data_IF_390699808973
#
_entry.id   IF_390699808973
#
_cell.length_a   1.000
_cell.length_b   1.000
_cell.length_c   1.000
_cell.angle_alpha   90.00
_cell.angle_beta   90.00
_cell.angle_gamma   90.00
#
_symmetry.space_group_name_H-M   'P 1'
#
loop_
_entity.id
_entity.type
_entity.pdbx_description
1 polymer ?
#
# COMPACT_ATOMS: atom_id res chain seq x y z
N UNK A 1 6.96 -17.75 22.79
CA UNK A 1 8.21 -18.58 21.76
C UNK A 1 6.54 -19.48 21.22
N UNK A 2 6.00 -19.14 20.27
CA UNK A 2 4.72 -19.35 19.51
C UNK A 2 4.99 -21.48 18.85
N UNK A 3 5.05 -21.81 19.53
CA UNK A 3 4.90 -22.95 18.83
C UNK A 3 3.38 -23.74 17.86
N UNK A 4 4.02 -24.02 16.56
CA UNK A 4 2.86 -24.04 15.35
C UNK A 4 3.39 -25.73 15.34
N UNK A 5 2.00 -26.03 15.75
CA UNK A 5 1.28 -27.31 15.92
C UNK A 5 1.43 -27.98 13.91
N UNK A 6 2.36 -28.40 13.55
CA UNK A 6 2.51 -28.95 11.94
C UNK A 6 2.07 -29.90 12.18
N UNK A 7 0.73 -29.88 11.41
CA UNK A 7 -0.21 -31.37 10.63
C UNK A 7 -1.10 -30.37 9.94
N UNK A 8 -1.50 -30.98 8.44
CA UNK A 8 -2.35 -30.88 7.44
C UNK A 8 -2.70 -29.13 6.70
N UNK A 9 -1.78 -28.41 6.86
CA UNK A 9 -2.00 -26.62 6.47
C UNK A 9 -1.26 -26.42 4.75
N UNK A 10 -2.43 -26.53 4.18
CA UNK A 10 -2.57 -26.00 2.56
C UNK A 10 -1.57 -24.82 2.80
N UNK A 11 -1.52 -24.79 1.54
CA UNK A 11 -0.16 -23.32 1.34
C UNK A 11 -0.93 -22.05 1.33
N UNK A 12 -1.06 -21.35 1.90
CA UNK A 12 -1.22 -20.01 2.11
C UNK A 12 -0.67 -18.76 2.51
N UNK A 13 -1.21 -17.63 2.45
CA UNK A 13 -0.32 -16.67 3.31
C UNK A 13 -0.07 -16.72 4.49
N UNK A 14 -0.01 -17.50 5.23
CA UNK A 14 0.49 -18.01 6.68
C UNK A 14 1.69 -19.00 6.44
N UNK A 15 2.48 -19.24 5.16
CA UNK A 15 3.82 -19.55 5.14
C UNK A 15 4.88 -17.97 5.12
N UNK A 16 4.48 -16.90 5.30
CA UNK A 16 4.68 -16.02 5.46
C UNK A 16 5.04 -15.79 7.27
N UNK A 17 6.51 -15.97 7.44
CA UNK A 17 6.70 -15.73 8.91
C UNK A 17 6.37 -13.86 9.24
N UNK A 18 6.10 -13.93 10.78
CA UNK A 18 5.96 -12.43 11.00
C UNK A 18 7.23 -11.73 10.94
N UNK A 19 8.43 -12.07 10.81
CA UNK A 19 9.39 -11.35 10.49
C UNK A 19 10.06 -10.94 8.96
N UNK A 20 8.80 -11.65 8.24
CA UNK A 20 8.91 -11.57 6.89
C UNK A 20 7.95 -10.33 6.38
N UNK A 21 7.27 -10.65 7.32
CA UNK A 21 5.65 -9.92 6.23
C UNK A 21 5.72 -8.18 6.91
N UNK A 22 5.48 -8.05 5.51
CA UNK A 22 5.94 -6.06 5.00
C UNK A 22 4.81 -5.84 5.49
N UNK A 23 3.73 -6.52 5.63
CA UNK A 23 2.28 -5.76 6.48
C UNK A 23 1.73 -4.65 5.37
N UNK A 24 1.66 -4.64 4.47
CA UNK A 24 1.82 -4.08 2.95
C UNK A 24 -0.23 -4.19 2.57
N UNK A 25 -0.42 -4.98 3.27
CA UNK A 25 -2.28 -5.01 2.72
C UNK A 25 -2.95 -5.83 1.88
N UNK A 26 -1.73 -6.34 0.67
CA UNK A 26 -1.94 -7.10 -0.03
C UNK A 26 -2.99 -8.48 -0.18
N UNK A 27 -2.68 -8.89 0.58
CA UNK A 27 -3.12 -10.30 0.62
C UNK A 27 -4.80 -9.69 1.26
N UNK A 28 -4.89 -9.14 2.23
CA UNK A 28 -6.19 -8.36 2.46
C UNK A 28 -7.11 -8.29 1.34
N UNK A 29 -6.63 -7.22 0.52
CA UNK A 29 -7.12 -6.69 -0.52
C UNK A 29 -7.71 -7.27 -1.73
N UNK A 30 -6.63 -8.52 -1.73
CA UNK A 30 -7.20 -9.59 -3.13
C UNK A 30 -7.95 -10.64 -2.51
N UNK A 31 -7.86 -10.71 -0.95
CA UNK A 31 -9.16 -11.60 -0.59
C UNK A 31 -10.70 -11.33 -1.02
N UNK A 32 -11.52 -12.77 -2.44
CA UNK A 32 -12.54 -11.79 -2.53
C UNK A 32 -13.56 -12.56 -1.60
N UNK A 33 -13.42 -12.37 -0.54
CA UNK A 33 -14.76 -13.17 0.72
C UNK A 33 -14.14 -12.75 1.93
N UNK A 34 -13.31 -11.89 2.01
CA UNK A 34 -12.85 -10.93 3.32
C UNK A 34 -12.25 -11.93 3.92
N UNK A 35 -11.81 -12.98 3.65
CA UNK A 35 -11.38 -14.09 4.88
C UNK A 35 -10.14 -13.88 5.86
N UNK A 36 -9.57 -12.43 5.22
CA UNK A 36 -8.13 -11.93 6.08
C UNK A 36 -8.30 -10.55 6.58
N UNK A 37 -7.82 -10.54 7.93
CA UNK A 37 -8.03 -9.44 8.66
C UNK A 37 -6.37 -9.44 9.27
N UNK A 38 -5.90 -7.83 9.83
CA UNK A 38 -5.38 -7.95 10.34
C UNK A 38 -5.81 -7.34 12.03
N UNK A 39 -4.76 -8.79 12.52
CA UNK A 39 -4.98 -8.61 14.33
C UNK A 39 -3.54 -8.36 14.68
N UNK A 40 -3.74 -7.54 15.99
CA UNK A 40 -2.77 -6.88 16.70
C UNK A 40 -1.50 -8.42 17.32
N UNK A 41 -0.72 -8.53 16.65
CA UNK A 41 0.86 -9.64 16.91
C UNK A 41 1.45 -8.76 17.97
N UNK A 42 2.10 -9.43 18.85
CA UNK A 42 3.16 -8.72 19.84
C UNK A 42 3.38 -7.64 19.49
N UNK A 43 3.65 -6.47 20.24
CA UNK A 43 4.11 -5.22 20.63
C UNK A 43 3.47 -4.38 19.42
N UNK A 44 1.77 -4.41 19.38
CA UNK A 44 1.09 -4.04 18.62
C UNK A 44 1.37 -4.12 16.97
N UNK A 45 2.61 -5.03 16.63
CA UNK A 45 2.63 -5.42 14.75
C UNK A 45 0.89 -5.92 14.48
N UNK A 46 0.45 -5.23 13.80
CA UNK A 46 -0.56 -6.34 12.85
C UNK A 46 0.01 -7.26 12.00
N UNK A 47 -0.51 -8.47 11.66
CA UNK A 47 -0.27 -9.62 11.19
C UNK A 47 -1.29 -10.31 10.48
N UNK A 48 -1.57 -10.40 9.16
CA UNK A 48 -2.79 -11.09 8.40
C UNK A 48 -3.01 -12.25 9.13
N UNK A 49 -3.94 -12.68 9.26
CA UNK A 49 -4.76 -14.13 9.89
C UNK A 49 -6.24 -14.15 8.85
N UNK A 50 -6.39 -15.42 8.64
CA UNK A 50 -7.28 -16.09 7.84
C UNK A 50 -7.99 -16.57 8.67
N UNK A 51 -9.25 -15.89 8.28
CA UNK A 51 -10.68 -16.95 8.72
C UNK A 51 -11.19 -18.33 7.69
N UNK A 52 -10.51 -19.22 8.33
CA UNK A 52 -10.97 -20.67 7.48
C UNK A 52 -12.40 -21.28 7.66
N UNK A 53 -12.99 -20.43 8.52
CA UNK A 53 -14.54 -20.89 7.92
C UNK A 53 -15.24 -20.26 6.92
N UNK A 54 -14.89 -19.00 5.85
CA UNK A 54 -15.29 -18.39 5.37
C UNK A 54 -13.95 -18.23 4.23
N UNK A 55 -12.98 -19.10 4.51
CA UNK A 55 -11.52 -18.97 3.34
C UNK A 55 -12.05 -20.04 2.32
N UNK A 56 -12.01 -19.61 0.97
CA UNK A 56 -12.29 -20.35 -0.30
C UNK A 56 -11.01 -21.09 -0.93
N UNK A 57 -9.63 -21.02 -0.28
CA UNK A 57 -8.62 -21.72 -0.87
C UNK A 57 -8.41 -21.38 -1.99
N UNK A 58 -8.70 -19.68 -2.29
CA UNK A 58 -8.16 -19.58 -4.50
C UNK A 58 -7.29 -18.94 -4.59
N UNK A 59 -6.02 -19.09 -3.50
CA UNK A 59 -4.59 -18.79 -3.21
C UNK A 59 -4.44 -17.47 -3.81
N UNK A 60 -5.35 -16.30 -4.10
CA UNK A 60 -5.08 -14.89 -4.63
C UNK A 60 -4.30 -14.44 -3.41
N UNK A 61 -4.32 -14.39 -2.35
CA UNK A 61 -3.64 -13.59 -1.32
C UNK A 61 -2.30 -14.48 -1.44
N UNK A 62 -1.58 -15.24 -1.62
CA UNK A 62 -0.37 -15.82 -1.94
C UNK A 62 0.13 -15.09 -3.06
N UNK A 63 -0.54 -15.03 -4.29
CA UNK A 63 -0.36 -14.66 -5.87
C UNK A 63 0.41 -12.49 -5.61
N UNK A 64 -0.82 -12.16 -5.14
CA UNK A 64 -0.48 -10.59 -4.63
C UNK A 64 0.44 -10.20 -3.37
N UNK A 65 0.90 -11.53 -2.61
CA UNK A 65 2.02 -11.04 -1.71
C UNK A 65 3.48 -10.85 -2.22
N UNK A 66 4.38 -9.77 -1.80
CA UNK A 66 5.27 -9.09 -2.49
C UNK A 66 6.46 -10.13 -1.88
N UNK A 67 6.18 -11.01 -1.09
CA UNK A 67 7.62 -11.97 -0.16
C UNK A 67 7.28 -13.69 -1.14
N UNK A 68 5.92 -13.76 -1.84
CA UNK A 68 5.96 -15.30 -2.01
C UNK A 68 5.35 -15.47 -3.91
N UNK A 69 4.57 -14.10 -4.05
CA UNK A 69 4.19 -14.06 -5.68
C UNK A 69 5.25 -13.15 -6.60
N UNK A 70 5.51 -12.35 -6.06
CA UNK A 70 5.87 -11.07 -7.13
C UNK A 70 7.81 -11.48 -7.51
N UNK A 71 7.50 -12.41 -8.07
CA UNK A 71 8.75 -12.41 -8.65
C UNK A 71 9.62 -11.43 -10.03
N UNK A 72 9.78 -10.26 -9.23
CA UNK A 72 10.06 -9.55 -10.19
C UNK A 72 11.12 -10.02 -11.28
N UNK A 73 10.78 -9.45 -12.36
CA UNK A 73 11.99 -9.75 -13.31
C UNK A 73 12.90 -9.13 -13.26
N UNK A 74 14.40 -9.47 -13.45
CA UNK A 74 15.46 -8.53 -13.33
C UNK A 74 15.24 -7.19 -14.64
N UNK A 75 15.86 -6.21 -13.63
CA UNK A 75 15.62 -5.28 -15.07
C UNK A 75 17.08 -4.87 -15.37
N UNK A 76 17.27 -5.71 -16.55
CA UNK A 76 18.61 -5.90 -17.22
C UNK A 76 19.16 -4.07 -17.24
N UNK A 77 18.57 -3.32 -17.18
CA UNK A 77 18.74 -2.01 -17.75
C UNK A 77 19.35 -1.01 -16.48
N UNK A 78 20.64 -0.32 -16.89
CA UNK A 78 20.90 0.79 -15.68
C UNK A 78 19.86 1.97 -15.81
N UNK A 79 19.65 1.84 -14.24
CA UNK A 79 18.26 2.89 -14.35
C UNK A 79 19.26 4.25 -14.33
N UNK A 80 18.34 5.41 -14.99
CA UNK A 80 18.80 6.48 -15.23
C UNK A 80 17.58 7.21 -14.17
N UNK A 81 19.05 7.95 -13.23
CA UNK A 81 18.60 8.80 -12.35
C UNK A 81 18.66 10.80 -12.22
N UNK A 82 17.55 10.72 -11.42
CA UNK A 82 17.36 12.32 -11.93
C UNK A 82 17.22 13.04 -10.71
N UNK A 83 17.77 13.88 -10.67
CA UNK A 83 17.95 15.40 -9.49
C UNK A 83 16.71 15.89 -9.79
N UNK A 84 15.39 15.86 -8.78
CA UNK A 84 14.66 16.80 -9.72
C UNK A 84 14.04 17.68 -8.52
N UNK A 85 13.21 18.99 -8.56
CA UNK A 85 12.13 19.79 -7.53
C UNK A 85 11.24 20.47 -8.32
N UNK A 86 10.42 21.01 -7.47
CA UNK A 86 9.63 21.63 -7.78
C UNK A 86 10.00 23.65 -8.42
N UNK A 87 9.84 24.20 -8.96
CA UNK A 87 9.99 25.40 -9.28
C UNK A 87 9.32 26.25 -8.10
N UNK A 88 8.63 26.06 -7.82
CA UNK A 88 7.73 27.37 -6.81
C UNK A 88 8.39 26.54 -5.33
N UNK A 89 9.04 27.61 -4.98
CA UNK A 89 9.51 27.63 -3.36
C UNK A 89 8.62 27.61 -2.49
N UNK A 90 7.45 28.15 -2.54
CA UNK A 90 6.43 27.93 -1.26
C UNK A 90 5.96 26.06 -1.80
N UNK A 91 6.05 25.64 -2.48
CA UNK A 91 5.76 24.46 -2.30
C UNK A 91 6.94 23.36 -1.91
N UNK A 92 8.32 23.87 -2.53
CA UNK A 92 9.88 22.83 -1.91
C UNK A 92 9.52 23.32 -0.59
N UNK A 93 9.15 24.17 0.16
CA UNK A 93 9.54 24.81 1.52
C UNK A 93 8.26 24.04 2.56
N UNK A 94 7.26 23.28 1.85
CA UNK A 94 6.43 22.83 2.20
C UNK A 94 6.71 21.48 2.35
N UNK A 95 7.45 20.58 1.70
CA UNK A 95 7.65 19.56 1.10
C UNK A 95 8.73 19.29 2.09
N UNK A 96 8.90 17.42 2.37
CA UNK A 96 10.16 17.13 2.91
C UNK A 96 11.26 17.00 1.83
N UNK A 97 11.17 16.94 0.86
CA UNK A 97 12.13 17.23 -0.31
C UNK A 97 12.22 18.11 -1.37
N UNK A 98 12.18 17.74 -2.75
CA UNK A 98 12.28 18.12 -3.47
C UNK A 98 10.79 18.96 -4.11
N UNK A 99 9.70 18.26 -3.34
CA UNK A 99 8.21 18.76 -3.88
C UNK A 99 7.91 18.10 -5.08
N UNK A 100 8.50 16.89 -5.78
CA UNK A 100 8.47 16.74 -6.81
C UNK A 100 6.67 15.98 -6.55
N UNK A 101 6.58 15.42 -5.47
CA UNK A 101 5.04 14.61 -5.23
C UNK A 101 3.67 15.18 -5.73
N UNK A 102 4.21 16.46 -5.11
CA UNK A 102 2.95 17.54 -5.10
C UNK A 102 2.82 17.96 -5.90
N UNK A 103 3.86 17.83 -7.32
CA UNK A 103 3.13 18.34 -8.83
C UNK A 103 3.19 17.77 -9.45
N UNK A 104 3.54 16.08 -9.28
CA UNK A 104 2.52 15.14 -9.83
C UNK A 104 0.97 15.12 -9.55
N UNK A 105 0.89 15.12 -8.69
CA UNK A 105 -0.72 15.14 -7.93
C UNK A 105 -1.26 16.05 -8.70
N UNK A 106 -0.66 17.45 -8.44
CA UNK A 106 -1.74 18.57 -9.11
C UNK A 106 -2.00 17.93 -10.69
N UNK A 107 -0.76 17.76 -11.02
CA UNK A 107 -0.87 17.31 -12.94
C UNK A 107 -2.09 16.29 -12.76
N UNK A 108 -1.78 15.30 -11.97
CA UNK A 108 -3.05 14.47 -12.11
C UNK A 108 -4.38 14.87 -11.95
N UNK A 109 -4.58 15.22 -10.96
CA UNK A 109 -5.80 16.48 -10.60
C UNK A 109 -5.91 17.26 -12.06
N UNK A 110 -5.62 17.94 -12.58
CA UNK A 110 -5.62 18.97 -13.70
C UNK A 110 -6.22 17.70 -14.94
N UNK A 111 -5.88 16.29 -14.99
CA UNK A 111 -6.05 15.46 -16.02
C UNK A 111 -7.49 15.01 -15.28
N UNK A 112 -8.25 15.24 -14.18
CA UNK A 112 -9.26 14.39 -13.83
C UNK A 112 -9.26 13.13 -13.23
N UNK A 113 -7.85 12.61 -13.15
CA UNK A 113 -7.62 11.41 -12.05
C UNK A 113 -7.81 11.74 -10.58
N UNK A 114 -7.22 10.28 -10.25
CA UNK A 114 -7.08 10.08 -8.80
C UNK A 114 -5.36 9.76 -7.73
N UNK A 115 -5.51 10.61 -6.72
CA UNK A 115 -4.07 10.40 -6.35
C UNK A 115 -4.19 9.21 -4.79
N UNK A 116 -3.65 8.65 -4.93
CA UNK A 116 -3.73 7.86 -3.74
C UNK A 116 -2.23 7.78 -2.62
N UNK A 117 -2.30 8.17 -1.59
CA UNK A 117 -1.21 8.59 -1.06
C UNK A 117 -1.34 8.66 0.91
N UNK A 118 0.05 8.62 1.78
CA UNK A 118 -0.32 8.14 2.70
C UNK A 118 -1.01 9.90 3.52
N UNK A 119 -1.62 9.91 4.69
CA UNK A 119 -2.23 10.60 5.36
C UNK A 119 -2.21 10.23 7.05
N UNK A 120 -2.31 11.76 7.89
CA UNK A 120 -2.35 11.36 8.97
C UNK A 120 -4.18 11.25 8.76
N UNK A 121 -4.65 10.56 10.00
CA UNK A 121 -6.17 11.09 10.88
C UNK A 121 -6.03 11.74 12.11
N UNK A 122 -7.16 11.68 12.44
CA UNK A 122 -7.46 12.63 14.10
C UNK A 122 -6.56 11.94 15.32
N UNK A 123 -6.23 10.84 14.82
CA UNK A 123 -5.69 9.86 16.02
C UNK A 123 -4.36 10.21 16.09
N UNK A 124 -3.65 10.76 15.02
CA UNK A 124 -2.17 10.42 14.11
C UNK A 124 -1.83 8.96 13.83
N UNK A 125 -2.50 8.62 13.65
CA UNK A 125 -2.74 7.19 12.72
C UNK A 125 -2.03 7.01 11.22
N UNK A 126 -1.39 6.73 10.17
CA UNK A 126 -1.04 7.26 8.92
C UNK A 126 -2.15 5.66 7.96
N UNK A 127 -2.54 6.59 6.98
CA UNK A 127 -3.04 5.54 6.66
C UNK A 127 -3.37 6.11 4.98
N UNK A 128 -3.40 5.16 3.91
CA UNK A 128 -3.61 5.70 2.83
C UNK A 128 -4.90 5.97 2.70
N UNK A 129 -5.51 7.13 1.70
CA UNK A 129 -6.49 7.70 0.79
C UNK A 129 -6.85 7.86 -0.45
N UNK A 130 -7.20 7.22 -1.22
CA UNK A 130 -7.57 7.57 -2.78
C UNK A 130 -8.77 8.64 -2.57
N UNK A 131 -8.19 10.03 -3.32
CA UNK A 131 -8.30 10.98 -3.35
C UNK A 131 -8.30 11.73 -5.04
N UNK A 132 -9.14 12.57 -5.13
CA UNK A 132 -9.25 13.59 -6.09
C UNK A 132 -9.64 15.48 -6.03
N UNK A 133 -9.16 15.31 -5.06
CA UNK A 133 -9.30 16.80 -4.34
C UNK A 133 -7.95 17.43 -3.77
N UNK A 134 -7.72 18.82 -4.13
CA UNK A 134 -6.73 19.36 -4.07
C UNK A 134 -6.13 19.58 -2.22
N UNK A 135 -7.38 19.69 -1.42
CA UNK A 135 -7.75 19.38 0.28
C UNK A 135 -6.48 17.87 0.58
N UNK A 136 -6.94 17.07 0.04
CA UNK A 136 -6.30 15.74 0.40
C UNK A 136 -4.92 15.74 -0.14
N UNK A 137 -4.50 15.98 -1.25
CA UNK A 137 -3.17 16.43 -1.77
C UNK A 137 -2.15 17.09 -0.68
N UNK A 138 -2.70 18.18 -0.29
CA UNK A 138 -1.87 19.37 0.86
C UNK A 138 -1.80 18.44 1.88
N UNK A 139 -2.65 17.25 2.55
CA UNK A 139 -2.57 16.23 3.14
C UNK A 139 -1.65 15.15 3.38
N UNK A 140 -1.52 14.60 1.81
CA UNK A 140 -0.76 13.93 1.52
C UNK A 140 0.85 14.30 1.02
N UNK A 141 1.07 15.74 1.04
CA UNK A 141 2.67 16.19 1.53
C UNK A 141 3.07 15.81 2.78
N UNK A 142 4.09 15.89 2.65
CA UNK A 142 5.13 15.06 3.92
C UNK A 142 5.53 13.98 4.13
N UNK A 143 6.94 13.54 4.20
CA UNK A 143 7.00 12.11 4.66
C UNK A 143 6.14 11.66 5.93
N UNK A 144 5.94 10.14 6.52
CA UNK A 144 5.01 9.78 7.46
C UNK A 144 5.91 8.53 7.43
N UNK A 145 6.83 8.91 8.93
CA UNK A 145 7.89 8.14 9.31
C UNK A 145 7.21 6.95 10.17
N UNK A 146 5.60 6.12 9.94
CA UNK A 146 5.44 5.43 10.07
C UNK A 146 5.19 4.62 9.48
N UNK A 147 4.60 3.18 9.85
CA UNK A 147 3.97 2.57 9.10
C UNK A 147 2.20 2.30 8.66
N UNK A 148 1.78 2.62 7.21
CA UNK A 148 0.84 3.29 7.19
C UNK A 148 -0.54 2.24 6.97
N UNK A 149 -2.12 2.28 7.40
CA UNK A 149 -2.46 1.46 6.90
C UNK A 149 -3.61 1.61 5.68
N UNK A 150 -3.61 0.49 5.16
CA UNK A 150 -3.58 0.49 3.36
C UNK A 150 -5.18 0.09 3.42
N UNK A 151 -6.13 -0.52 4.45
CA UNK A 151 -7.50 -0.14 3.92
C UNK A 151 -7.71 -1.17 2.96
N UNK A 152 -9.04 -0.70 1.98
CA UNK A 152 -9.19 -1.30 1.31
C UNK A 152 -8.48 -0.63 -0.19
N UNK A 153 -7.46 0.54 -0.26
CA UNK A 153 -7.03 1.57 -0.83
C UNK A 153 -6.62 0.48 -2.46
N UNK A 154 -6.00 -0.38 -2.41
CA UNK A 154 -6.24 -1.44 -3.72
C UNK A 154 -6.94 -2.23 -4.39
N UNK A 155 -8.33 -2.16 -3.66
CA UNK A 155 -9.55 -2.22 -4.30
C UNK A 155 -9.96 -0.86 -5.09
N UNK A 156 -10.34 0.17 -4.25
CA UNK A 156 -10.69 1.65 -4.64
C UNK A 156 -9.93 2.00 -5.61
N UNK A 157 -8.57 1.87 -5.84
CA UNK A 157 -7.34 1.99 -6.64
C UNK A 157 -8.65 0.76 -8.19
N UNK A 158 -8.39 -0.02 -8.02
CA UNK A 158 -8.48 -1.45 -8.98
C UNK A 158 -10.01 -1.22 -9.91
N UNK A 159 -10.90 -0.45 -8.85
CA UNK A 159 -12.05 0.41 -9.77
C UNK A 159 -11.91 1.57 -10.50
N UNK A 160 -11.23 2.40 -10.03
CA UNK A 160 -10.93 3.56 -10.33
C UNK A 160 -10.23 2.95 -11.72
N UNK A 161 -9.36 2.55 -12.02
CA UNK A 161 -9.07 1.91 -13.12
C UNK A 161 -9.58 1.17 -13.93
N UNK A 162 -10.33 0.24 -13.75
CA UNK A 162 -11.33 -0.29 -14.08
C UNK A 162 -12.53 0.59 -14.88
N UNK A 163 -12.72 1.80 -13.96
CA UNK A 163 -13.75 2.93 -14.71
C UNK A 163 -13.03 4.09 -15.94
N UNK A 164 -11.59 3.34 -15.79
CA UNK A 164 -11.11 3.87 -17.75
C UNK A 164 -10.72 5.44 -16.62
N UNK A 165 -10.47 5.62 -15.25
CA UNK A 165 -9.54 6.58 -14.69
C UNK A 165 -8.23 6.25 -14.21
N UNK A 166 -7.37 7.83 -14.60
CA UNK A 166 -5.92 7.42 -14.10
C UNK A 166 -5.61 7.37 -12.59
N UNK A 167 -4.61 6.89 -12.15
CA UNK A 167 -4.36 6.84 -10.93
C UNK A 167 -2.68 7.20 -10.45
N UNK A 168 -2.74 8.09 -9.64
CA UNK A 168 -0.89 8.16 -9.23
C UNK A 168 -1.19 7.61 -7.75
N UNK A 169 -0.53 6.22 -7.91
CA UNK A 169 -0.01 5.77 -6.45
C UNK A 169 1.70 5.96 -5.99
N UNK A 170 0.93 6.90 -4.89
CA UNK A 170 2.86 7.36 -4.01
C UNK A 170 2.37 6.16 -2.94
N UNK A 171 3.67 5.34 -2.63
CA UNK A 171 3.75 4.37 -1.24
C UNK A 171 5.22 3.56 -1.13
N UNK A 172 5.21 2.82 0.00
CA UNK A 172 6.22 2.35 -0.27
C UNK A 172 6.97 1.39 -1.04
N UNK A 173 8.16 0.40 -1.52
CA UNK A 173 8.34 -0.76 -2.31
C UNK A 173 7.64 -1.76 -2.02
N UNK A 174 7.03 -2.07 -1.07
CA UNK A 174 6.53 -3.15 -0.54
C UNK A 174 4.65 -3.32 -0.89
N UNK A 175 3.85 -1.78 -0.93
CA UNK A 175 2.98 -1.33 -1.45
C UNK A 175 2.70 -1.72 -2.50
#
# INVERSE_FOLDING_TARGET
>A
VYRRSTEGRREMIDKVTVQECAICGACVNACPVDAISFTKAHLDFRYPQINEDICIHCNQCESACPILGCKGKPDDGYPIAFAAKSADDSIRLRSSSGGVFYELAEQMLREGGYVCGAVFDDEFHVKHILSNTHEDILRMMGSKYAQSDMGYCYREIKEMLEKGNKVLFSACPCQ
#
